data_IF_478001826834
#
_entry.id   IF_478001826834
#
_cell.length_a   1.000
_cell.length_b   1.000
_cell.length_c   1.000
_cell.angle_alpha   90.00
_cell.angle_beta   90.00
_cell.angle_gamma   90.00
#
_symmetry.space_group_name_H-M   'P 1'
#
loop_
_entity.id
_entity.type
_entity.pdbx_description
1 polymer ?
#
# COMPACT_ATOMS: atom_id res chain seq x y z
N UNK A 1 -15.33 0.82 -9.89
CA UNK A 1 -13.67 1.04 -9.17
C UNK A 1 -13.82 1.54 -7.80
N UNK A 2 -12.70 0.74 -6.75
CA UNK A 2 -12.37 0.83 -5.72
C UNK A 2 -11.93 1.70 -4.82
N UNK A 3 -11.48 2.88 -6.02
CA UNK A 3 -10.98 4.02 -5.49
C UNK A 3 -10.26 4.05 -4.11
N UNK A 4 -9.29 4.28 -3.16
CA UNK A 4 -9.05 4.82 -1.79
C UNK A 4 -9.03 6.18 -1.28
N UNK A 5 -8.17 6.12 -0.44
CA UNK A 5 -8.71 7.69 0.52
C UNK A 5 -7.17 8.97 0.00
N UNK A 6 -6.56 8.00 -1.28
CA UNK A 6 -5.14 8.84 -1.51
C UNK A 6 -5.89 10.35 -2.17
N UNK A 7 -6.34 10.27 -2.83
CA UNK A 7 -7.49 11.19 -2.91
C UNK A 7 -7.78 12.70 -2.21
N UNK A 8 -8.29 12.22 -0.87
CA UNK A 8 -8.67 13.19 0.21
C UNK A 8 -7.12 13.68 0.62
N UNK A 9 -6.36 12.78 0.57
CA UNK A 9 -4.67 13.76 1.12
C UNK A 9 -4.13 14.04 0.23
N UNK A 10 -4.29 14.12 -0.88
CA UNK A 10 -3.88 14.85 -2.37
C UNK A 10 -4.77 16.43 -2.14
N UNK A 11 -5.76 16.40 -1.76
CA UNK A 11 -6.50 17.78 -1.92
C UNK A 11 -5.89 18.51 -0.34
N UNK A 12 -4.82 17.94 0.66
CA UNK A 12 -3.85 19.00 1.68
C UNK A 12 -2.98 19.34 1.08
N UNK A 13 -2.96 19.59 -0.53
CA UNK A 13 -1.21 19.63 -1.31
C UNK A 13 -0.28 18.99 -1.09
N UNK A 14 -0.37 17.91 -0.44
CA UNK A 14 0.67 16.36 -0.42
C UNK A 14 0.72 15.87 -1.64
N UNK A 15 1.86 15.47 -2.32
CA UNK A 15 2.14 14.94 -3.15
C UNK A 15 1.86 12.90 -2.16
N UNK A 16 1.19 12.16 -2.97
CA UNK A 16 0.53 10.77 -2.60
C UNK A 16 0.77 9.78 -3.78
N UNK A 17 0.95 8.88 -3.21
CA UNK A 17 1.32 7.00 -3.76
C UNK A 17 0.49 6.38 -3.12
N UNK A 18 -0.72 5.63 -3.90
CA UNK A 18 -1.15 4.15 -3.46
C UNK A 18 0.12 3.63 -3.56
N UNK A 19 -0.11 2.38 -2.09
CA UNK A 19 0.79 1.48 -1.59
C UNK A 19 0.43 0.15 -1.52
N UNK A 20 0.71 -1.11 -1.91
CA UNK A 20 0.00 -2.01 -1.02
C UNK A 20 0.35 -3.71 -1.74
N UNK A 21 -0.40 -4.70 -1.03
CA UNK A 21 -0.13 -6.08 -1.84
C UNK A 21 -1.08 -6.68 -2.52
N UNK A 22 -0.79 -7.54 -3.68
CA UNK A 22 -1.58 -8.06 -4.28
C UNK A 22 -2.70 -8.86 -3.38
N UNK A 23 -3.97 -8.83 -3.08
CA UNK A 23 -4.93 -9.78 -2.51
C UNK A 23 -5.90 -10.70 -3.30
N UNK A 24 -5.63 -12.13 -3.34
CA UNK A 24 -6.51 -12.74 -4.05
C UNK A 24 -7.88 -12.97 -3.47
N UNK A 25 -8.93 -12.86 -3.97
CA UNK A 25 -10.50 -12.50 -3.62
C UNK A 25 -10.62 -11.90 -2.50
N UNK A 26 -10.29 -10.24 -2.77
CA UNK A 26 -10.90 -9.04 -1.97
C UNK A 26 -12.24 -9.24 -1.78
N UNK A 27 -12.25 -9.33 -0.61
CA UNK A 27 -13.45 -9.26 0.16
C UNK A 27 -14.37 -10.09 0.32
N UNK A 28 -13.83 -11.34 0.16
CA UNK A 28 -14.27 -12.85 0.42
C UNK A 28 -14.01 -12.68 1.83
N UNK A 29 -14.81 -13.95 2.62
CA UNK A 29 -14.74 -14.74 4.31
C UNK A 29 -13.42 -14.62 4.25
N UNK A 30 -12.43 -15.53 3.64
CA UNK A 30 -10.97 -15.86 3.69
C UNK A 30 -10.36 -15.10 2.42
N UNK A 31 -9.20 -14.17 2.53
CA UNK A 31 -8.60 -13.68 1.82
C UNK A 31 -6.79 -14.47 1.84
N UNK A 32 -6.25 -14.29 0.69
CA UNK A 32 -5.26 -14.50 0.33
C UNK A 32 -4.06 -14.12 -0.56
N UNK A 33 -3.19 -13.51 0.48
CA UNK A 33 -1.63 -12.85 -0.20
C UNK A 33 -0.10 -13.55 -0.04
N UNK A 34 0.54 -13.67 -0.78
CA UNK A 34 1.85 -14.04 -0.69
C UNK A 34 2.67 -13.37 0.38
N UNK A 35 3.30 -14.33 0.87
CA UNK A 35 4.82 -14.38 2.34
C UNK A 35 5.37 -13.32 1.47
N UNK A 36 6.08 -13.55 0.33
CA UNK A 36 7.21 -12.59 -0.42
C UNK A 36 6.57 -11.03 -0.24
N UNK A 37 5.68 -10.87 -0.97
CA UNK A 37 4.93 -9.67 -1.33
C UNK A 37 4.70 -8.95 0.46
N UNK A 38 4.13 -9.36 1.58
CA UNK A 38 4.34 -9.24 2.52
C UNK A 38 5.40 -8.41 2.96
N UNK A 39 6.74 -9.50 2.72
CA UNK A 39 7.72 -9.38 3.30
C UNK A 39 8.39 -8.03 1.85
N UNK A 40 7.97 -7.54 0.99
CA UNK A 40 8.40 -6.57 0.25
C UNK A 40 7.56 -5.26 0.35
N UNK A 41 6.64 -5.00 0.85
CA UNK A 41 6.11 -4.06 1.50
C UNK A 41 6.44 -3.50 2.36
N UNK A 42 7.17 -4.56 2.88
CA UNK A 42 7.80 -4.22 4.92
C UNK A 42 9.01 -3.44 4.45
N UNK A 43 10.07 -4.06 3.27
CA UNK A 43 11.54 -3.59 3.06
C UNK A 43 11.03 -2.64 2.62
N UNK A 44 10.06 -2.22 1.73
CA UNK A 44 9.96 -0.90 0.86
C UNK A 44 9.44 0.24 1.61
N UNK A 45 8.44 0.11 2.92
CA UNK A 45 8.13 0.81 3.78
C UNK A 45 9.71 1.12 4.73
N UNK A 46 10.32 0.21 5.24
CA UNK A 46 11.66 0.66 6.18
C UNK A 46 12.63 1.62 4.05
N UNK A 47 12.72 0.91 3.69
CA UNK A 47 13.40 2.00 2.70
C UNK A 47 13.23 3.43 3.19
N UNK A 48 11.86 3.97 2.38
CA UNK A 48 11.17 5.08 2.18
C UNK A 48 11.55 5.72 3.66
N UNK A 49 11.36 4.96 4.59
CA UNK A 49 11.29 6.18 5.77
C UNK A 49 12.77 5.79 6.41
N UNK A 50 14.33 4.81 5.86
CA UNK A 50 15.11 4.70 6.44
C UNK A 50 16.16 5.83 5.28
N UNK A 51 15.67 6.31 3.75
CA UNK A 51 16.74 7.44 3.09
C UNK A 51 16.33 8.32 3.83
N UNK A 52 17.37 9.24 4.80
CA UNK A 52 17.67 9.85 5.23
C UNK A 52 18.31 11.36 3.94
N UNK A 53 16.86 12.15 3.81
CA UNK A 53 16.84 13.40 2.96
C UNK A 53 18.73 13.89 3.51
#
# INVERSE_FOLDING_TARGET
>A
GGGTIAKYVANMNVDVVDLGVPVLSMHAPFEIVSKTDVYMAYRAFSAFFDTKF
#
